data_IF_046535595220
#
_entry.id   IF_046535595220
#
_cell.length_a   1.000
_cell.length_b   1.000
_cell.length_c   1.000
_cell.angle_alpha   90.00
_cell.angle_beta   90.00
_cell.angle_gamma   90.00
#
_symmetry.space_group_name_H-M   'P 1'
#
loop_
_entity.id
_entity.type
_entity.pdbx_description
1 polymer ?
#
# COMPACT_ATOMS: atom_id res chain seq x y z
N UNK A 1 -2.79 -0.86 4.10
CA UNK A 1 -2.76 -1.94 4.21
C UNK A 1 -2.67 -2.83 5.17
N UNK A 2 -2.54 -4.27 5.29
CA UNK A 2 -2.55 -5.43 6.48
C UNK A 2 -1.91 -6.64 6.43
N UNK A 3 -0.27 -7.11 6.25
CA UNK A 3 -0.29 -8.47 6.00
C UNK A 3 0.84 -9.06 7.78
N UNK A 4 0.22 -10.56 7.99
CA UNK A 4 0.85 -11.15 9.14
C UNK A 4 2.43 -11.47 8.76
N UNK A 5 2.84 -12.04 7.70
CA UNK A 5 3.91 -12.16 6.79
C UNK A 5 4.87 -11.38 6.31
N UNK A 6 4.30 -10.52 5.44
CA UNK A 6 5.07 -9.17 4.85
C UNK A 6 5.00 -8.22 5.40
N UNK A 7 6.40 -7.98 5.27
CA UNK A 7 7.06 -6.61 5.97
C UNK A 7 8.42 -5.98 5.67
N UNK A 8 8.40 -4.87 5.70
CA UNK A 8 9.58 -4.10 5.56
C UNK A 8 9.25 -3.82 3.71
N UNK A 9 7.96 -3.55 3.09
CA UNK A 9 7.80 -3.51 1.79
C UNK A 9 7.54 -2.11 1.23
N UNK A 10 7.93 -1.59 0.27
CA UNK A 10 7.80 -0.58 -0.58
C UNK A 10 6.52 -0.56 -1.04
N UNK A 11 6.09 0.70 -0.82
CA UNK A 11 4.62 1.12 -1.57
C UNK A 11 5.05 1.83 -2.75
N UNK A 12 4.20 1.31 -3.64
CA UNK A 12 3.96 1.82 -5.14
C UNK A 12 2.13 2.45 -5.46
N UNK A 13 2.05 4.02 -5.70
CA UNK A 13 0.80 4.38 -6.03
C UNK A 13 1.03 4.65 -8.07
N UNK A 14 0.32 4.08 -8.37
CA UNK A 14 0.30 4.58 -10.22
C UNK A 14 1.80 4.44 -10.20
N UNK A 15 2.37 3.82 -10.30
CA UNK A 15 3.81 3.53 -10.70
C UNK A 15 5.05 4.48 -9.68
N UNK A 16 4.37 5.08 -8.62
CA UNK A 16 5.47 6.39 -8.00
C UNK A 16 5.54 5.88 -6.56
N UNK A 17 6.72 5.57 -6.35
CA UNK A 17 7.33 5.50 -5.04
C UNK A 17 6.37 6.32 -3.78
N UNK A 18 5.79 5.37 -2.44
CA UNK A 18 5.31 6.46 -1.53
C UNK A 18 6.20 6.03 -0.28
N UNK A 19 6.53 5.31 -0.04
CA UNK A 19 7.26 4.53 0.74
C UNK A 19 7.20 3.24 1.40
N UNK A 20 8.18 3.06 2.36
CA UNK A 20 8.32 1.95 2.91
C UNK A 20 7.88 1.33 4.35
N UNK A 21 7.48 0.52 4.32
CA UNK A 21 6.38 0.15 5.83
C UNK A 21 7.41 -0.35 6.46
N UNK A 22 7.52 0.40 7.72
CA UNK A 22 8.49 0.20 9.37
C UNK A 22 9.65 1.11 8.98
N UNK A 23 9.63 2.29 8.35
CA UNK A 23 10.40 3.36 7.82
C UNK A 23 9.97 4.86 8.36
N UNK A 24 10.70 5.34 8.88
CA UNK A 24 10.30 6.98 9.61
C UNK A 24 9.38 6.56 10.63
N UNK A 25 8.51 7.19 11.30
CA UNK A 25 7.06 7.20 12.09
C UNK A 25 6.52 5.57 12.24
N UNK A 26 6.26 4.93 10.89
CA UNK A 26 5.43 3.84 10.85
C UNK A 26 7.01 2.58 11.54
N UNK A 27 5.83 2.09 12.05
CA UNK A 27 6.28 0.27 12.52
C UNK A 27 6.60 -0.72 11.84
N UNK A 28 7.42 -1.42 12.12
CA UNK A 28 7.53 -2.40 10.89
C UNK A 28 6.54 -4.25 11.75
N UNK A 29 5.25 -3.78 11.26
CA UNK A 29 3.98 -4.32 11.98
C UNK A 29 3.59 -5.17 11.33
N UNK A 30 3.86 -5.17 9.59
CA UNK A 30 2.94 -5.16 8.40
C UNK A 30 2.10 -4.53 7.74
N UNK A 31 1.39 -3.42 8.63
CA UNK A 31 0.20 -2.38 8.41
C UNK A 31 1.15 -0.73 7.92
N UNK A 32 0.10 -0.19 6.26
CA UNK A 32 0.77 0.71 5.87
C UNK A 32 -0.47 1.80 5.52
N UNK A 33 -0.40 2.78 5.87
CA UNK A 33 -1.66 4.07 5.77
C UNK A 33 -0.82 4.59 4.93
N UNK A 34 -1.83 5.08 3.55
CA UNK A 34 -1.89 6.14 3.16
C UNK A 34 -2.85 6.55 2.46
N UNK A 35 -2.94 7.75 1.61
CA UNK A 35 -4.22 8.63 1.33
C UNK A 35 -3.89 8.49 -0.35
N UNK A 36 -5.12 8.39 -1.47
CA UNK A 36 -5.23 8.35 -2.65
C UNK A 36 -6.04 9.42 -2.75
N UNK A 37 -6.02 10.16 -4.00
CA UNK A 37 -7.25 11.17 -4.64
C UNK A 37 -8.70 9.84 -4.62
N UNK A 38 -9.34 10.52 -4.43
CA UNK A 38 -11.14 9.82 -4.90
C UNK A 38 -11.82 9.64 -5.87
N UNK A 39 -12.72 8.97 -6.05
CA UNK A 39 -13.51 8.93 -7.36
C UNK A 39 -12.91 8.13 -8.31
N UNK A 40 -11.75 7.89 -8.60
CA UNK A 40 -11.06 7.35 -9.46
C UNK A 40 -10.20 6.28 -9.57
N UNK A 41 -9.63 5.17 -10.68
CA UNK A 41 -8.69 4.33 -10.71
C UNK A 41 -7.52 4.60 -10.09
N UNK A 42 -7.23 3.89 -8.79
CA UNK A 42 -5.56 3.70 -8.82
C UNK A 42 -5.38 2.24 -9.28
N UNK A 43 -3.64 2.03 -9.44
CA UNK A 43 -2.74 0.67 -8.84
C UNK A 43 -1.64 0.51 -7.74
N UNK A 44 -2.10 -0.02 -6.79
CA UNK A 44 -1.58 -0.03 -5.59
C UNK A 44 -0.40 -1.14 -5.59
N UNK A 45 0.86 -0.34 -5.97
CA UNK A 45 1.61 -2.00 -5.48
C UNK A 45 2.57 -2.18 -4.14
N UNK A 46 3.00 -3.45 -3.99
CA UNK A 46 3.71 -3.39 -2.66
C UNK A 46 4.99 -4.42 -3.51
N UNK A 47 5.89 -3.99 -3.27
CA UNK A 47 6.95 -4.66 -3.57
C UNK A 47 8.00 -5.26 -2.50
N UNK A 48 8.82 -6.25 -2.48
CA UNK A 48 9.29 -6.75 -1.57
C UNK A 48 10.33 -8.08 -1.98
N UNK A 49 11.59 -7.98 -2.12
CA UNK A 49 12.71 -8.82 -2.61
C UNK A 49 12.54 -9.40 -3.91
N UNK A 50 12.11 -8.00 -5.16
CA UNK A 50 11.53 -8.55 -6.20
C UNK A 50 10.25 -9.23 -6.97
N UNK A 51 9.44 -9.37 -5.38
CA UNK A 51 7.99 -9.47 -6.10
C UNK A 51 7.07 -8.57 -5.86
N UNK A 52 6.18 -8.75 -6.33
CA UNK A 52 5.01 -7.68 -6.86
C UNK A 52 3.96 -8.22 -6.46
N UNK A 53 2.93 -7.25 -5.51
CA UNK A 53 1.64 -7.99 -4.92
C UNK A 53 0.92 -6.26 -5.07
N UNK A 54 0.25 -6.17 -6.62
CA UNK A 54 -0.78 -5.27 -7.41
C UNK A 54 -2.46 -5.38 -6.78
N UNK A 55 -2.81 -4.16 -5.88
CA UNK A 55 -4.24 -4.11 -5.82
C UNK A 55 -4.71 -3.22 -6.85
N UNK A 56 -5.95 -2.97 -7.80
CA UNK A 56 -6.02 -2.25 -8.77
C UNK A 56 -7.82 -2.16 -8.44
N UNK A 57 -8.29 -0.65 -8.86
CA UNK A 57 -9.75 -0.54 -8.31
C UNK A 57 -9.49 1.08 -8.27
N UNK A 58 -11.46 1.07 -8.24
CA UNK A 58 -11.92 2.46 -7.84
C UNK A 58 -11.54 2.56 -6.68
N UNK A 59 -11.24 3.88 -6.17
CA UNK A 59 -11.15 4.22 -5.08
C UNK A 59 -12.07 5.16 -4.43
N UNK A 60 -13.40 5.23 -4.13
CA UNK A 60 -13.76 6.38 -3.52
C UNK A 60 -13.23 7.36 -2.52
N UNK A 61 -13.71 8.72 -2.35
CA UNK A 61 -13.39 9.61 -1.73
C UNK A 61 -14.26 9.02 -0.08
N UNK A 62 -13.82 9.54 0.83
CA UNK A 62 -13.92 9.30 2.12
C UNK A 62 -13.98 7.94 2.19
N UNK A 63 -14.18 6.82 1.30
CA UNK A 63 -13.98 5.19 2.27
C UNK A 63 -12.40 5.18 2.71
N UNK A 64 -12.96 4.07 3.69
CA UNK A 64 -11.45 3.36 4.08
C UNK A 64 -11.30 1.92 2.94
N UNK A 65 -10.24 1.02 2.63
CA UNK A 65 -9.80 0.41 2.34
C UNK A 65 -8.97 -0.93 3.15
N UNK A 66 -9.56 -1.64 3.10
CA UNK A 66 -8.37 -2.57 4.25
C UNK A 66 -7.75 -3.97 2.89
N UNK A 67 -6.74 -3.80 2.74
CA UNK A 67 -6.02 -4.54 2.01
C UNK A 67 -5.48 -5.53 3.00
N UNK A 68 -5.67 -7.40 2.42
CA UNK A 68 -5.11 -7.89 3.90
C UNK A 68 -4.16 -8.97 2.72
N UNK A 69 -3.02 -8.95 2.81
CA UNK A 69 -2.01 -10.01 2.14
C UNK A 69 -1.28 -10.91 3.06
#
# INVERSE_FOLDING_TARGET
>A
MRSSWLKGYDVYVDGSYIGTEGMGSDILDGVYNLRVPGDMWHTIVLMKNGQSYPETGTFLSGASYRFTI
#
